data_IF_386789060314
#
_entry.id   IF_386789060314
#
_cell.length_a   1.000
_cell.length_b   1.000
_cell.length_c   1.000
_cell.angle_alpha   90.00
_cell.angle_beta   90.00
_cell.angle_gamma   90.00
#
_symmetry.space_group_name_H-M   'P 1'
#
loop_
_entity.id
_entity.type
_entity.pdbx_description
1 polymer ?
#
# COMPACT_ATOMS: atom_id res chain seq x y z
N UNK A 1 30.25 -4.22 -4.41
CA UNK A 1 28.71 -3.70 -4.76
C UNK A 1 27.55 -4.66 -5.22
N UNK A 2 27.86 -5.98 -5.96
CA UNK A 2 26.48 -6.61 -6.63
C UNK A 2 26.01 -7.47 -5.57
N UNK A 3 26.19 -7.41 -3.87
CA UNK A 3 25.67 -8.54 -3.35
C UNK A 3 24.25 -7.64 -2.52
N UNK A 4 24.04 -6.53 -2.60
CA UNK A 4 23.02 -6.13 -2.38
C UNK A 4 21.76 -5.91 -3.05
N UNK A 5 21.89 -6.40 -4.67
CA UNK A 5 20.60 -6.79 -5.27
C UNK A 5 20.10 -8.06 -5.28
N UNK A 6 20.96 -9.27 -4.97
CA UNK A 6 20.50 -10.23 -4.84
C UNK A 6 19.42 -10.73 -3.88
N UNK A 7 20.01 -10.20 -2.45
CA UNK A 7 19.19 -10.27 -1.53
C UNK A 7 17.71 -9.72 -1.23
N UNK A 8 17.45 -8.50 -1.98
CA UNK A 8 15.90 -7.86 -2.31
C UNK A 8 15.30 -9.26 -2.97
N UNK A 9 15.10 -9.40 -3.72
CA UNK A 9 14.59 -10.79 -4.14
C UNK A 9 14.24 -11.94 -3.26
N UNK A 10 15.35 -12.41 -2.38
CA UNK A 10 14.88 -13.05 -1.05
C UNK A 10 13.84 -13.64 -0.57
N UNK A 11 13.27 -12.19 -0.23
CA UNK A 11 11.70 -12.03 0.72
C UNK A 11 10.80 -11.78 -0.15
N UNK A 12 10.73 -11.28 -1.39
CA UNK A 12 9.67 -10.96 -2.20
C UNK A 12 8.73 -12.00 -2.44
N UNK A 13 9.43 -13.43 -2.95
CA UNK A 13 8.82 -14.32 -3.05
C UNK A 13 8.15 -15.19 -2.07
N UNK A 14 8.57 -15.21 -0.93
CA UNK A 14 7.61 -15.70 0.52
C UNK A 14 7.14 -14.99 0.80
N UNK A 15 7.81 -13.06 0.53
CA UNK A 15 6.15 -12.64 1.21
C UNK A 15 4.80 -12.83 0.29
N UNK A 16 4.93 -12.49 -1.18
CA UNK A 16 4.25 -12.75 -2.16
C UNK A 16 3.23 -14.46 -1.30
N UNK A 17 3.82 -15.31 -1.57
CA UNK A 17 3.04 -16.69 -1.40
C UNK A 17 2.47 -16.29 -0.08
N UNK A 18 2.92 -15.58 1.32
CA UNK A 18 1.87 -15.33 2.74
C UNK A 18 0.55 -14.48 1.85
N UNK A 19 1.17 -13.72 1.10
CA UNK A 19 -0.03 -12.76 0.53
C UNK A 19 -1.30 -13.89 0.02
N UNK A 20 -0.79 -14.63 -0.83
CA UNK A 20 -1.98 -15.60 -0.95
C UNK A 20 -2.43 -16.54 -0.02
N UNK A 21 -1.77 -16.91 0.70
CA UNK A 21 -2.05 -17.68 1.76
C UNK A 21 -3.23 -16.96 3.06
N UNK A 22 -2.98 -15.68 3.14
CA UNK A 22 -3.84 -14.93 3.57
C UNK A 22 -5.21 -14.58 2.97
N UNK A 23 -5.73 -14.86 1.49
CA UNK A 23 -6.76 -14.45 0.87
C UNK A 23 -6.46 -13.48 0.12
N UNK A 24 -5.50 -12.53 -0.13
CA UNK A 24 -5.05 -11.86 -1.35
C UNK A 24 -4.95 -12.38 -2.78
N UNK A 25 -5.78 -11.55 -3.39
CA UNK A 25 -5.34 -12.47 -4.96
C UNK A 25 -4.08 -12.20 -5.65
N UNK A 26 -3.29 -10.90 -4.78
CA UNK A 26 -2.50 -10.28 -5.66
C UNK A 26 -1.26 -9.24 -4.44
N UNK A 27 -0.34 -9.32 -4.20
CA UNK A 27 1.00 -8.06 -3.75
C UNK A 27 1.90 -7.43 -4.53
N UNK A 28 2.03 -6.39 -4.03
CA UNK A 28 3.33 -5.43 -4.68
C UNK A 28 4.29 -5.06 -3.34
N UNK A 29 5.22 -5.04 -3.88
CA UNK A 29 6.23 -4.27 -2.69
C UNK A 29 6.83 -2.87 -3.18
N UNK A 30 6.66 -1.98 -2.61
CA UNK A 30 7.17 -0.95 -2.93
C UNK A 30 7.91 0.31 -1.86
N UNK A 31 9.15 0.97 -2.08
CA UNK A 31 9.67 2.14 -1.19
C UNK A 31 8.89 2.96 -0.31
N UNK A 32 9.18 3.04 0.69
CA UNK A 32 8.54 4.13 1.39
C UNK A 32 9.10 5.25 0.40
N UNK A 33 10.38 5.58 -0.02
CA UNK A 33 10.81 6.85 -0.90
C UNK A 33 9.40 7.30 -2.12
N UNK A 34 8.53 5.76 -2.66
CA UNK A 34 7.90 5.85 -3.56
C UNK A 34 6.25 6.51 -2.97
N UNK A 35 6.21 6.73 -1.67
CA UNK A 35 5.13 7.73 -0.82
C UNK A 35 5.55 8.88 -0.58
N UNK A 36 6.16 9.46 -1.01
CA UNK A 36 6.77 10.79 -1.02
C UNK A 36 5.46 11.51 -1.25
N UNK A 37 4.62 11.27 -2.88
CA UNK A 37 3.98 12.45 -3.14
C UNK A 37 2.33 11.66 -2.65
N UNK A 38 2.29 10.83 -1.57
CA UNK A 38 1.34 10.50 -1.34
C UNK A 38 0.15 11.59 -0.89
N UNK A 39 0.94 12.57 0.61
CA UNK A 39 -0.13 13.43 0.71
C UNK A 39 -0.89 14.57 -0.08
N UNK A 40 0.94 14.95 -1.37
CA UNK A 40 0.17 15.87 -2.37
C UNK A 40 -1.36 15.47 -2.80
N UNK A 41 -1.18 14.37 -2.66
CA UNK A 41 -2.24 13.80 -3.80
C UNK A 41 -3.54 12.92 -2.83
N UNK A 42 -3.23 13.51 -1.80
CA UNK A 42 -4.49 13.20 -0.89
C UNK A 42 -5.24 14.72 -0.59
N UNK A 43 -4.02 15.73 -0.31
CA UNK A 43 -4.62 16.85 -0.64
C UNK A 43 -5.50 17.18 -2.22
N UNK A 44 -4.89 17.28 -3.02
CA UNK A 44 -5.31 17.38 -4.45
C UNK A 44 -7.11 16.58 -4.30
N UNK A 45 -7.24 15.68 -4.16
CA UNK A 45 -8.40 14.67 -3.87
C UNK A 45 -9.35 14.97 -3.12
N UNK A 46 -8.84 15.60 -2.44
CA UNK A 46 -9.80 16.78 -1.38
C UNK A 46 -10.21 18.13 -1.43
N UNK A 47 -9.42 18.74 -2.02
CA UNK A 47 -10.06 19.82 -3.07
C UNK A 47 -10.71 19.56 -3.94
N UNK A 48 -10.81 18.67 -4.60
CA UNK A 48 -11.23 18.62 -6.00
C UNK A 48 -12.73 17.70 -5.66
N UNK A 49 -12.86 17.15 -4.64
CA UNK A 49 -14.10 17.19 -3.91
C UNK A 49 -14.23 17.00 -3.10
N UNK A 50 -14.81 18.36 -1.84
CA UNK A 50 -14.56 18.54 -0.76
C UNK A 50 -15.50 17.53 0.30
N UNK A 51 -16.76 17.21 -0.34
CA UNK A 51 -17.08 15.98 0.44
C UNK A 51 -16.71 15.08 1.20
N UNK A 52 -15.78 15.12 0.46
CA UNK A 52 -14.92 12.98 0.62
C UNK A 52 -14.08 13.72 1.40
N UNK A 53 -13.96 15.03 2.20
CA UNK A 53 -12.64 15.36 3.01
C UNK A 53 -12.95 14.05 4.24
N UNK A 54 -14.37 13.96 4.96
CA UNK A 54 -14.30 13.02 6.35
C UNK A 54 -13.70 11.98 6.10
N UNK A 55 -13.72 11.10 5.18
CA UNK A 55 -13.22 9.77 4.63
C UNK A 55 -11.81 10.32 4.64
N UNK A 56 -11.10 11.36 3.64
CA UNK A 56 -9.36 11.59 3.75
C UNK A 56 -8.87 11.78 4.99
N UNK A 57 -9.50 12.23 5.55
CA UNK A 57 -8.77 12.71 7.09
C UNK A 57 -9.07 11.85 7.91
N UNK A 58 -9.45 10.45 7.87
CA UNK A 58 -9.80 9.19 8.69
C UNK A 58 -8.32 8.55 8.43
N UNK A 59 -8.01 8.55 6.95
CA UNK A 59 -6.91 8.00 6.60
C UNK A 59 -5.56 8.52 6.30
N UNK A 60 -5.69 9.98 6.63
CA UNK A 60 -4.47 11.03 6.83
C UNK A 60 -3.34 10.49 7.30
N UNK A 61 -3.22 9.76 8.44
CA UNK A 61 -1.83 9.09 9.01
C UNK A 61 -1.41 8.17 8.15
N UNK A 62 -1.76 7.88 7.23
CA UNK A 62 -1.16 6.72 6.63
C UNK A 62 0.23 7.63 5.14
N UNK A 63 -0.04 9.24 5.34
CA UNK A 63 1.08 9.92 4.70
C UNK A 63 1.79 10.11 5.62
N UNK A 64 2.23 9.64 7.15
CA UNK A 64 2.99 9.50 7.57
C UNK A 64 3.24 8.51 8.05
N UNK A 65 3.42 7.52 7.41
CA UNK A 65 4.33 6.39 7.47
C UNK A 65 5.48 6.07 7.98
N UNK A 66 6.72 6.72 7.68
CA UNK A 66 7.63 6.95 8.69
C UNK A 66 7.67 7.53 10.06
N UNK A 67 6.52 8.23 10.46
CA UNK A 67 5.93 8.39 11.76
C UNK A 67 5.76 7.61 12.46
N UNK A 68 5.26 6.72 12.23
CA UNK A 68 4.12 5.32 12.73
C UNK A 68 5.14 4.54 12.98
N UNK A 69 6.12 4.26 11.45
CA UNK A 69 6.59 2.96 11.63
C UNK A 69 8.42 3.31 11.22
N UNK A 70 9.18 4.46 12.59
CA UNK A 70 10.44 4.98 11.93
C UNK A 70 11.43 3.39 11.53
N UNK A 71 11.18 2.04 11.65
CA UNK A 71 11.59 1.44 11.49
C UNK A 71 11.24 0.60 9.59
N UNK A 72 10.03 1.29 9.02
CA UNK A 72 9.67 0.37 7.89
C UNK A 72 10.53 1.13 7.05
N UNK A 73 10.70 0.32 5.72
CA UNK A 73 11.65 0.21 4.62
C UNK A 73 11.03 0.85 2.89
N UNK A 74 9.39 -0.80 3.46
CA UNK A 74 8.74 -0.82 2.00
C UNK A 74 7.56 -0.83 2.69
N UNK A 75 6.25 -1.12 1.86
CA UNK A 75 5.48 -1.60 2.17
C UNK A 75 4.59 -2.81 0.83
N UNK A 76 4.00 -3.38 2.09
CA UNK A 76 3.38 -4.37 0.87
C UNK A 76 1.63 -4.33 0.36
N UNK A 77 1.33 -4.14 -0.35
CA UNK A 77 0.32 -3.60 -0.77
C UNK A 77 -0.23 -4.83 -2.02
N UNK A 78 -1.39 -5.27 -0.71
CA UNK A 78 -2.34 -6.41 -1.36
C UNK A 78 -3.45 -5.87 -2.03
N UNK A 79 -3.79 -6.84 -2.81
CA UNK A 79 -5.02 -6.46 -3.58
C UNK A 79 -5.93 -7.71 -3.57
N UNK A 80 -7.29 -7.34 -3.57
CA UNK A 80 -8.44 -8.52 -3.61
C UNK A 80 -9.70 -8.16 -4.35
N UNK A 81 -9.76 -9.14 -5.73
CA UNK A 81 -10.84 -8.96 -6.59
C UNK A 81 -11.80 -9.15 -6.18
N UNK A 82 -13.02 -7.64 -6.10
CA UNK A 82 -14.06 -7.76 -5.85
C UNK A 82 -15.37 -8.31 -7.06
N UNK A 83 -14.89 -8.26 -7.97
CA UNK A 83 -15.75 -9.10 -9.35
C UNK A 83 -16.17 -10.53 -9.35
N UNK A 84 -15.84 -11.26 -7.83
CA UNK A 84 -16.71 -12.69 -7.81
C UNK A 84 -17.91 -12.20 -6.76
N UNK A 85 -18.17 -11.16 -6.32
CA UNK A 85 -19.10 -10.87 -5.84
C UNK A 85 -20.26 -10.39 -6.45
N UNK A 86 -21.38 -10.85 -6.64
CA UNK A 86 -22.54 -11.01 -7.21
C UNK A 86 -23.70 -10.54 -6.38
N UNK A 87 -24.64 -9.55 -6.26
CA UNK A 87 -25.83 -9.08 -5.54
C UNK A 87 -26.45 -10.21 -5.49
N UNK A 88 -26.84 -10.63 -4.11
CA UNK A 88 -28.41 -11.60 -3.93
C UNK A 88 -29.19 -11.47 -4.93
N UNK A 89 -30.16 -12.31 -5.67
CA UNK A 89 -31.08 -12.06 -5.69
C UNK A 89 -32.44 -12.07 -5.09
#
# INVERSE_FOLDING_TARGET
>A
MKEKSTDRLGLAQPIYQEALKACFDNCGIISLDDMEIFDARLMERMEAVPESQPFYDSIRMNADIRKRYPWAKSLVICTTWYGKYRYPE
#
